data_IF_215471266005
#
_entry.id   IF_215471266005
#
_cell.length_a   1.000
_cell.length_b   1.000
_cell.length_c   1.000
_cell.angle_alpha   90.00
_cell.angle_beta   90.00
_cell.angle_gamma   90.00
#
_symmetry.space_group_name_H-M   'P 1'
#
loop_
_entity.id
_entity.type
_entity.pdbx_description
1 polymer ?
#
# COMPACT_ATOMS: atom_id res chain seq x y z
N UNK A 1 -20.06 -14.32 -21.41
CA UNK A 1 -20.74 -14.14 -20.09
C UNK A 1 -19.70 -13.05 -18.90
N UNK A 2 -19.80 -11.73 -19.61
CA UNK A 2 -19.11 -10.71 -18.25
C UNK A 2 -20.02 -10.59 -16.94
N UNK A 3 -18.64 -10.70 -15.96
CA UNK A 3 -19.02 -10.50 -14.57
C UNK A 3 -18.44 -9.08 -13.80
N UNK A 4 -19.27 -8.64 -13.49
CA UNK A 4 -18.79 -6.95 -13.05
C UNK A 4 -18.74 -7.43 -11.19
N UNK A 5 -17.69 -7.12 -11.07
CA UNK A 5 -17.43 -6.74 -9.88
C UNK A 5 -17.70 -5.39 -9.24
N UNK A 6 -18.58 -4.92 -8.78
CA UNK A 6 -18.80 -3.91 -7.45
C UNK A 6 -17.77 -3.47 -6.57
N UNK A 7 -17.59 -2.31 -6.38
CA UNK A 7 -16.51 -2.14 -5.01
C UNK A 7 -17.21 -2.24 -3.55
N UNK A 8 -16.25 -2.88 -2.93
CA UNK A 8 -16.99 -3.02 -1.84
C UNK A 8 -16.75 -1.62 -0.84
N UNK A 9 -17.16 -0.73 -0.17
CA UNK A 9 -17.16 0.07 0.69
C UNK A 9 -17.87 0.31 1.75
N UNK A 10 -16.59 -0.10 2.89
CA UNK A 10 -16.93 -0.06 4.61
C UNK A 10 -16.56 1.07 5.76
N UNK A 11 -16.96 1.87 5.90
CA UNK A 11 -16.60 3.09 7.28
C UNK A 11 -17.73 3.08 7.68
N UNK A 12 -17.38 2.65 9.13
CA UNK A 12 -18.17 3.16 10.57
C UNK A 12 -19.58 3.42 10.64
N UNK A 13 -20.66 2.47 11.15
CA UNK A 13 -21.60 3.14 12.18
C UNK A 13 -21.38 2.28 13.65
N UNK A 14 -21.48 3.21 14.34
CA UNK A 14 -21.78 3.23 15.95
C UNK A 14 -22.51 1.80 16.09
N UNK A 15 -21.77 1.03 17.49
CA UNK A 15 -22.39 -0.03 18.44
C UNK A 15 -23.58 0.69 18.66
N UNK A 16 -24.76 0.22 19.05
CA UNK A 16 -25.66 0.21 20.43
C UNK A 16 -25.87 -0.90 20.45
N UNK A 17 -25.64 -1.46 21.03
CA UNK A 17 -25.92 -2.77 21.91
C UNK A 17 -27.62 -2.90 22.10
N UNK A 18 -27.99 -4.07 21.48
CA UNK A 18 -29.18 -4.53 21.90
C UNK A 18 -29.25 -6.44 22.15
N UNK A 19 -29.44 -6.72 23.25
CA UNK A 19 -29.59 -8.46 23.36
C UNK A 19 -30.56 -8.88 23.06
N UNK A 20 -30.53 -10.04 22.21
CA UNK A 20 -31.64 -10.62 21.86
C UNK A 20 -32.11 -11.88 22.35
N UNK A 21 -33.22 -11.72 23.19
CA UNK A 21 -33.47 -12.72 24.13
C UNK A 21 -35.03 -13.62 22.87
N UNK A 22 -34.53 -15.01 22.28
CA UNK A 22 -35.31 -15.83 21.74
C UNK A 22 -36.49 -16.16 22.74
N UNK A 23 -37.90 -16.21 21.82
CA UNK A 23 -39.04 -16.61 22.66
C UNK A 23 -39.45 -17.76 23.37
N UNK A 24 -40.25 -18.05 24.35
CA UNK A 24 -40.60 -19.11 24.77
C UNK A 24 -41.63 -18.78 26.11
N UNK A 25 -43.02 -18.54 25.49
CA UNK A 25 -44.53 -19.40 26.36
C UNK A 25 -44.83 -18.41 27.78
N UNK A 26 -46.20 -18.22 27.38
CA UNK A 26 -47.50 -18.51 28.61
C UNK A 26 -47.32 -17.27 29.67
N UNK A 27 -48.85 -17.17 29.40
CA UNK A 27 -49.27 -17.25 30.95
C UNK A 27 -49.49 -15.18 31.74
N UNK A 28 -50.52 -14.59 31.45
CA UNK A 28 -51.31 -14.55 32.57
C UNK A 28 -51.58 -13.54 33.26
N UNK A 29 -52.69 -12.57 32.66
CA UNK A 29 -53.35 -11.24 33.80
C UNK A 29 -52.74 -10.16 34.28
N UNK A 30 -53.49 -8.96 33.50
CA UNK A 30 -54.29 -8.35 33.94
C UNK A 30 -53.48 -6.95 34.88
N UNK A 31 -53.71 -5.61 34.52
CA UNK A 31 -55.24 -5.16 34.38
C UNK A 31 -54.66 -3.70 34.07
N UNK A 32 -55.79 -3.23 33.54
CA UNK A 32 -56.02 -1.75 33.55
C UNK A 32 -55.37 -0.38 33.07
N UNK A 33 -55.05 0.16 32.12
CA UNK A 33 -55.97 1.77 31.88
C UNK A 33 -55.08 3.31 32.52
N UNK A 34 -55.12 3.66 31.25
CA UNK A 34 -55.48 4.83 31.17
C UNK A 34 -54.30 5.99 29.78
N UNK A 35 -55.44 6.20 28.77
CA UNK A 35 -55.47 7.39 27.90
C UNK A 35 -55.24 8.68 28.11
N UNK A 36 -54.55 9.79 27.17
CA UNK A 36 -53.79 9.64 25.95
C UNK A 36 -53.57 11.28 25.64
N UNK A 37 -52.75 11.67 24.86
CA UNK A 37 -52.84 12.86 23.89
C UNK A 37 -51.46 13.36 23.01
N UNK A 38 -52.10 12.43 21.67
CA UNK A 38 -51.73 13.18 20.62
C UNK A 38 -50.49 14.52 20.82
N UNK A 39 -49.84 14.15 19.03
CA UNK A 39 -50.16 15.07 18.22
C UNK A 39 -49.55 14.41 16.70
N UNK A 40 -50.44 14.02 15.52
CA UNK A 40 -50.06 13.54 14.65
C UNK A 40 -49.34 14.49 13.64
N UNK A 41 -48.45 14.13 13.14
CA UNK A 41 -49.12 13.82 11.26
C UNK A 41 -47.89 13.74 9.89
N UNK A 42 -47.82 12.82 9.14
CA UNK A 42 -47.25 12.51 8.19
C UNK A 42 -46.99 13.58 6.89
N UNK A 43 -45.94 12.97 6.50
CA UNK A 43 -45.38 13.87 4.94
C UNK A 43 -45.38 12.93 3.94
N UNK A 44 -46.41 13.25 2.75
CA UNK A 44 -46.51 12.12 1.61
C UNK A 44 -46.22 13.34 0.37
N UNK A 45 -45.07 12.72 -0.82
CA UNK A 45 -45.37 12.85 -2.12
C UNK A 45 -45.00 13.89 -2.83
N UNK A 46 -44.47 13.89 -3.31
CA UNK A 46 -43.94 14.26 -5.33
C UNK A 46 -44.82 15.95 -6.01
N UNK A 47 -43.57 16.88 -6.46
CA UNK A 47 -43.78 16.72 -8.02
C UNK A 47 -43.14 17.82 -8.89
N UNK A 48 -42.74 17.63 -9.93
CA UNK A 48 -41.93 18.38 -10.97
C UNK A 48 -41.86 19.73 -11.23
N UNK A 49 -41.08 20.53 -11.75
CA UNK A 49 -41.25 21.01 -13.20
C UNK A 49 -40.35 22.32 -13.46
N UNK A 50 -39.67 22.32 -14.60
CA UNK A 50 -39.45 23.40 -15.34
C UNK A 50 -39.10 24.60 -14.70
N UNK A 51 -38.22 25.23 -15.73
CA UNK A 51 -37.39 26.59 -16.14
C UNK A 51 -37.31 27.14 -17.55
N UNK A 52 -38.31 27.98 -17.85
CA UNK A 52 -38.38 28.48 -19.22
C UNK A 52 -37.51 29.78 -19.29
N UNK A 53 -36.71 29.88 -20.62
CA UNK A 53 -36.01 31.37 -20.46
C UNK A 53 -36.70 32.49 -20.68
N UNK A 54 -36.41 33.28 -20.51
CA UNK A 54 -36.91 34.82 -20.69
C UNK A 54 -35.80 35.83 -21.66
N UNK A 55 -35.94 35.64 -22.23
CA UNK A 55 -35.14 37.31 -22.55
C UNK A 55 -35.85 39.15 -22.14
N UNK A 56 -34.67 39.51 -22.09
CA UNK A 56 -34.97 40.99 -21.35
C UNK A 56 -33.56 42.08 -22.42
N UNK A 57 -33.80 43.23 -22.77
CA UNK A 57 -32.91 44.04 -23.62
C UNK A 57 -32.05 44.56 -22.71
N UNK A 58 -30.72 45.05 -23.28
CA UNK A 58 -29.86 46.53 -23.33
C UNK A 58 -29.86 47.02 -21.98
N UNK A 59 -28.70 47.51 -21.47
CA UNK A 59 -27.95 48.55 -21.52
C UNK A 59 -26.73 48.80 -21.60
N UNK A 60 -25.76 49.54 -22.17
CA UNK A 60 -24.45 49.74 -22.13
C UNK A 60 -23.55 50.08 -20.58
N UNK A 61 -22.60 49.61 -20.85
CA UNK A 61 -21.64 50.16 -19.64
C UNK A 61 -20.60 49.54 -19.95
N UNK A 62 -19.27 49.95 -20.74
CA UNK A 62 -17.78 50.41 -20.54
C UNK A 62 -17.09 49.00 -20.68
N UNK A 63 -16.21 48.68 -21.33
CA UNK A 63 -15.70 48.31 -22.33
C UNK A 63 -14.65 48.49 -21.79
N UNK A 64 -14.06 48.62 -20.01
CA UNK A 64 -12.75 48.37 -19.56
C UNK A 64 -11.87 46.99 -20.33
N UNK A 65 -11.21 47.51 -21.30
CA UNK A 65 -10.34 46.75 -21.61
C UNK A 65 -9.13 46.11 -20.48
N UNK A 66 -9.61 44.61 -19.98
CA UNK A 66 -8.86 43.50 -19.11
C UNK A 66 -7.64 43.99 -19.81
N UNK A 67 -6.39 44.23 -19.41
CA UNK A 67 -4.86 43.48 -19.78
C UNK A 67 -5.08 42.40 -19.72
N UNK A 68 -3.98 41.32 -20.48
CA UNK A 68 -4.10 40.08 -19.61
C UNK A 68 -3.18 40.06 -18.69
N UNK A 69 -4.12 38.59 -17.41
CA UNK A 69 -3.07 38.81 -16.92
C UNK A 69 -1.29 38.17 -16.69
N UNK A 70 -0.50 38.27 -16.13
CA UNK A 70 0.50 37.83 -16.37
C UNK A 70 0.51 36.30 -15.97
N UNK A 71 0.82 35.22 -16.43
CA UNK A 71 0.98 34.00 -16.11
C UNK A 71 1.20 33.95 -14.36
N UNK A 72 0.23 32.92 -13.39
CA UNK A 72 1.02 32.73 -12.29
C UNK A 72 2.52 32.40 -12.42
N UNK A 73 2.76 33.30 -11.57
CA UNK A 73 4.55 32.78 -11.29
C UNK A 73 4.29 31.34 -10.44
N UNK A 74 4.80 30.20 -11.17
CA UNK A 74 4.90 28.98 -10.48
C UNK A 74 6.65 29.25 -9.85
N UNK A 75 5.94 29.80 -8.69
CA UNK A 75 6.77 29.57 -7.16
C UNK A 75 6.00 29.21 -6.12
N UNK A 76 5.85 27.67 -6.47
CA UNK A 76 5.70 27.01 -5.22
C UNK A 76 6.89 26.37 -4.63
N UNK A 77 7.29 27.22 -4.01
CA UNK A 77 7.65 27.53 -2.85
C UNK A 77 7.17 26.21 -1.27
N UNK A 78 6.76 25.44 -1.88
CA UNK A 78 6.12 24.68 -0.65
C UNK A 78 7.84 23.70 -0.94
N UNK A 79 8.47 24.55 0.40
CA UNK A 79 9.89 23.90 1.10
C UNK A 79 9.09 23.23 2.12
N UNK A 80 8.84 21.98 2.08
CA UNK A 80 8.22 21.53 3.50
C UNK A 80 9.59 20.83 4.58
N UNK A 81 9.95 21.66 5.52
CA UNK A 81 10.58 22.12 6.41
C UNK A 81 10.27 20.53 6.82
N UNK A 82 11.99 19.77 6.77
CA UNK A 82 12.49 18.45 7.19
C UNK A 82 11.79 18.02 9.02
N UNK A 83 12.03 19.22 9.74
CA UNK A 83 12.08 19.14 10.60
C UNK A 83 10.71 18.99 11.24
N UNK A 84 10.07 19.96 10.77
CA UNK A 84 8.28 20.15 10.81
C UNK A 84 7.65 18.54 10.02
N UNK A 85 8.11 17.97 9.41
CA UNK A 85 7.66 16.61 8.34
C UNK A 85 7.90 15.96 9.97
N UNK A 86 9.17 15.69 10.80
CA UNK A 86 9.67 14.67 11.44
C UNK A 86 8.60 14.90 12.80
N UNK A 87 8.53 16.33 13.02
CA UNK A 87 7.25 16.73 14.26
C UNK A 87 6.16 16.20 14.08
N UNK A 88 5.44 16.21 12.74
CA UNK A 88 4.17 15.66 12.50
C UNK A 88 4.18 14.62 12.32
N UNK A 89 4.84 13.94 11.52
CA UNK A 89 5.40 12.40 11.49
C UNK A 89 5.15 11.17 13.07
N UNK A 90 6.21 11.90 13.82
CA UNK A 90 6.26 11.44 14.77
C UNK A 90 7.12 9.76 14.89
N UNK A 91 8.45 9.73 14.75
CA UNK A 91 9.41 8.58 14.70
C UNK A 91 8.99 8.01 15.81
N UNK A 92 8.53 6.90 15.56
CA UNK A 92 8.68 5.42 16.67
C UNK A 92 9.80 4.76 16.51
N UNK A 93 10.25 3.68 17.94
CA UNK A 93 10.84 2.86 17.51
C UNK A 93 10.23 2.02 16.63
N UNK A 94 10.98 1.04 15.82
CA UNK A 94 10.14 0.64 14.66
C UNK A 94 11.03 -0.44 14.31
N UNK A 95 10.50 -1.62 13.19
CA UNK A 95 10.94 -2.35 12.85
C UNK A 95 10.79 -2.25 11.19
N UNK A 96 11.86 -2.83 10.13
CA UNK A 96 11.87 -3.38 8.80
C UNK A 96 11.76 -4.39 8.58
N UNK A 97 10.99 -5.07 8.30
CA UNK A 97 11.30 -6.55 7.65
C UNK A 97 11.59 -6.44 5.90
N UNK A 98 13.21 -7.32 6.04
CA UNK A 98 13.78 -6.87 4.82
C UNK A 98 13.42 -8.33 3.81
N UNK A 99 13.49 -9.48 4.31
CA UNK A 99 13.19 -10.72 3.72
C UNK A 99 13.08 -12.29 4.90
N UNK A 100 12.44 -13.40 3.84
CA UNK A 100 11.88 -14.18 4.93
C UNK A 100 12.61 -15.53 3.73
N UNK A 101 13.08 -16.26 4.50
CA UNK A 101 14.52 -17.42 3.20
C UNK A 101 13.67 -18.58 4.09
N UNK A 102 13.16 -19.51 3.36
CA UNK A 102 13.10 -20.69 4.56
C UNK A 102 14.13 -21.49 3.87
N UNK A 103 14.71 -22.32 5.35
CA UNK A 103 16.03 -23.03 4.54
C UNK A 103 15.75 -24.72 3.74
N UNK A 104 16.02 -25.01 3.11
CA UNK A 104 15.76 -26.33 2.71
C UNK A 104 14.37 -26.77 2.99
N UNK A 105 13.11 -26.25 2.40
CA UNK A 105 12.03 -26.80 2.33
C UNK A 105 11.35 -26.01 1.46
N UNK A 106 10.14 -26.29 0.75
CA UNK A 106 9.24 -25.42 0.20
C UNK A 106 8.20 -24.98 1.03
N UNK A 107 8.27 -23.75 1.61
CA UNK A 107 7.36 -23.07 2.79
C UNK A 107 5.88 -23.18 1.95
N UNK A 108 4.95 -23.44 3.18
CA UNK A 108 3.57 -23.49 2.72
C UNK A 108 3.30 -23.19 4.18
N UNK A 109 2.15 -22.35 3.95
CA UNK A 109 1.79 -21.13 5.22
C UNK A 109 1.05 -19.74 5.63
N UNK A 110 1.31 -20.20 6.46
CA UNK A 110 1.20 -18.27 6.70
C UNK A 110 1.85 -17.50 7.82
N UNK A 111 2.25 -16.18 7.38
CA UNK A 111 3.08 -15.70 7.97
C UNK A 111 2.07 -14.22 8.48
N UNK A 112 2.35 -13.90 9.68
CA UNK A 112 1.65 -12.89 10.82
C UNK A 112 2.62 -11.79 11.32
N UNK A 113 2.21 -10.72 11.34
CA UNK A 113 2.79 -10.06 12.15
C UNK A 113 2.04 -8.67 12.86
N UNK A 114 1.94 -9.54 14.25
CA UNK A 114 0.83 -8.89 15.06
C UNK A 114 0.96 -7.08 15.54
N UNK A 115 0.76 -6.54 15.06
CA UNK A 115 0.34 -5.33 15.61
C UNK A 115 -0.96 -4.73 15.54
N UNK A 116 -1.48 -4.65 16.96
CA UNK A 116 -3.05 -3.88 17.19
C UNK A 116 -4.00 -4.40 16.10
N UNK A 117 -4.06 -5.88 15.86
CA UNK A 117 -4.99 -6.39 14.42
C UNK A 117 -4.32 -7.33 13.46
N UNK A 118 -3.31 -7.75 13.62
CA UNK A 118 -3.07 -9.04 12.61
C UNK A 118 -2.68 -8.37 11.58
N UNK A 119 -1.27 -8.04 10.88
CA UNK A 119 -0.95 -7.52 9.87
C UNK A 119 -0.55 -9.43 8.94
N UNK A 120 -1.37 -9.74 7.84
CA UNK A 120 -0.66 -10.90 7.26
C UNK A 120 0.39 -10.42 6.36
N UNK A 121 1.70 -10.90 6.71
CA UNK A 121 2.46 -10.87 5.80
C UNK A 121 2.78 -11.93 4.52
N UNK A 122 2.64 -13.05 4.52
CA UNK A 122 2.22 -13.75 3.73
C UNK A 122 1.60 -14.80 4.02
N UNK A 123 0.77 -15.01 2.85
CA UNK A 123 0.10 -16.59 2.97
C UNK A 123 -0.30 -17.38 1.78
N UNK A 124 0.18 -18.41 2.11
CA UNK A 124 0.17 -19.52 0.38
C UNK A 124 -0.50 -20.93 1.32
N UNK A 125 -1.35 -21.28 -0.04
CA UNK A 125 -1.96 -22.54 0.41
C UNK A 125 -1.64 -23.83 -0.40
N UNK A 126 -2.13 -24.73 0.29
CA UNK A 126 -1.44 -26.60 -0.16
C UNK A 126 -1.53 -26.33 -1.62
N UNK A 127 -0.70 -26.66 -2.18
CA UNK A 127 -0.75 -26.77 -3.80
C UNK A 127 -0.76 -25.09 -4.89
N UNK A 128 -0.36 -24.63 -4.10
CA UNK A 128 0.08 -23.63 -4.56
C UNK A 128 1.48 -23.83 -4.84
N UNK A 129 2.52 -22.92 -5.93
CA UNK A 129 3.88 -22.55 -6.04
C UNK A 129 4.21 -21.70 -4.83
N UNK A 130 5.47 -21.63 -4.48
CA UNK A 130 5.65 -20.66 -3.68
C UNK A 130 6.57 -19.92 -4.26
N UNK A 131 5.29 -18.40 -4.20
CA UNK A 131 6.50 -17.18 -4.90
C UNK A 131 7.87 -16.66 -4.51
N UNK A 132 8.55 -17.09 -4.60
CA UNK A 132 10.02 -16.85 -4.29
C UNK A 132 10.72 -15.12 -4.99
N UNK A 133 11.39 -14.79 -4.71
CA UNK A 133 11.84 -13.95 -5.65
C UNK A 133 13.50 -14.69 -6.12
N UNK A 134 14.18 -13.57 -6.92
CA UNK A 134 15.27 -13.74 -7.80
C UNK A 134 15.95 -14.31 -6.43
N UNK A 135 16.37 -14.25 -5.26
CA UNK A 135 17.05 -14.61 -4.19
C UNK A 135 16.87 -15.68 -3.18
N UNK A 136 15.64 -16.34 -3.95
CA UNK A 136 14.67 -17.31 -2.88
C UNK A 136 14.12 -16.65 -1.82
N UNK A 137 14.04 -15.47 -1.85
CA UNK A 137 13.15 -14.90 -0.71
C UNK A 137 11.18 -15.26 -1.05
N UNK A 138 10.68 -15.39 0.21
CA UNK A 138 9.32 -15.54 0.22
C UNK A 138 8.91 -14.19 -0.47
N UNK A 139 7.62 -13.91 -1.22
CA UNK A 139 7.59 -12.59 -1.89
C UNK A 139 6.26 -12.58 -1.03
N UNK A 140 6.52 -11.47 -0.06
CA UNK A 140 5.26 -11.17 0.87
C UNK A 140 4.35 -10.40 -0.07
N UNK A 141 3.26 -11.03 -0.34
CA UNK A 141 2.51 -10.86 -1.20
C UNK A 141 0.65 -9.80 -1.07
N UNK A 142 0.78 -9.80 0.70
CA UNK A 142 -0.35 -8.91 0.83
C UNK A 142 0.27 -7.31 0.99
N UNK A 143 -0.14 -5.96 0.47
CA UNK A 143 0.17 -4.80 1.23
C UNK A 143 -0.26 -4.50 2.63
N UNK A 144 0.57 -4.83 3.58
CA UNK A 144 0.69 -3.99 4.48
C UNK A 144 1.26 -2.24 4.58
N UNK A 145 0.41 -1.87 5.42
CA UNK A 145 1.27 -0.26 5.36
C UNK A 145 2.75 -0.21 5.92
N UNK A 146 2.79 -0.98 7.09
CA UNK A 146 3.81 -1.01 7.51
C UNK A 146 4.10 -2.65 8.38
N UNK A 147 5.13 -2.87 8.34
CA UNK A 147 5.97 -3.69 9.44
C UNK A 147 6.42 -3.28 10.48
N UNK A 148 6.07 -2.28 10.79
CA UNK A 148 6.45 -1.38 11.58
C UNK A 148 5.86 -1.23 13.34
N UNK A 149 6.72 -2.37 13.63
CA UNK A 149 6.07 -2.25 15.23
C UNK A 149 6.76 -1.31 15.90
N UNK A 150 6.29 -0.88 17.36
CA UNK A 150 6.78 0.60 17.66
C UNK A 150 7.05 -0.15 19.22
N UNK A 151 8.69 -0.12 18.39
CA UNK A 151 9.70 -0.75 19.99
C UNK A 151 9.84 -2.27 19.59
N UNK A 152 8.72 -2.82 19.63
CA UNK A 152 8.66 -4.09 20.05
C UNK A 152 7.25 -5.12 19.19
N UNK A 153 7.51 -5.94 18.13
CA UNK A 153 6.39 -6.40 17.65
C UNK A 153 6.61 -8.10 17.58
N UNK A 154 5.71 -8.79 17.48
CA UNK A 154 6.16 -10.23 17.25
C UNK A 154 5.51 -10.58 15.87
N UNK A 155 6.06 -11.35 15.28
CA UNK A 155 6.07 -12.21 13.84
C UNK A 155 5.52 -13.83 14.43
N UNK A 156 4.67 -14.16 14.09
CA UNK A 156 4.15 -15.75 13.89
C UNK A 156 4.17 -16.31 12.49
N UNK A 157 4.51 -17.38 12.64
CA UNK A 157 4.86 -18.22 11.26
C UNK A 157 4.15 -19.51 11.78
N UNK A 158 3.33 -19.80 11.07
CA UNK A 158 2.46 -21.25 11.10
C UNK A 158 2.66 -21.85 10.08
N UNK A 159 3.10 -23.14 10.05
CA UNK A 159 3.28 -24.18 8.73
C UNK A 159 2.35 -25.15 8.81
N UNK A 160 1.64 -25.93 8.34
CA UNK A 160 1.09 -26.66 7.92
C UNK A 160 1.53 -27.76 8.11
N UNK A 161 1.44 -29.28 9.44
CA UNK A 161 2.11 -30.21 8.97
C UNK A 161 1.39 -31.09 7.88
N UNK A 162 2.61 -31.62 6.57
CA UNK A 162 1.93 -32.14 5.37
C UNK A 162 1.43 -33.85 6.10
N UNK A 163 2.31 -34.20 7.13
CA UNK A 163 2.40 -35.41 7.27
C UNK A 163 1.11 -35.34 8.51
N UNK A 164 0.16 -34.29 9.26
CA UNK A 164 -0.57 -34.79 10.01
C UNK A 164 -1.62 -33.75 9.72
N UNK A 165 -2.98 -34.03 9.33
CA UNK A 165 -3.66 -32.80 9.14
C UNK A 165 -4.65 -32.38 10.22
N UNK A 166 -4.67 -31.17 10.11
CA UNK A 166 -4.92 -30.10 11.43
C UNK A 166 -3.97 -30.22 12.35
N UNK A 167 -2.89 -30.43 11.92
CA UNK A 167 -1.44 -29.88 13.19
C UNK A 167 -0.98 -28.93 12.03
N UNK A 168 -0.82 -27.76 12.89
CA UNK A 168 -0.03 -26.13 12.76
C UNK A 168 1.51 -26.43 13.58
N UNK A 169 2.72 -26.20 12.52
CA UNK A 169 3.73 -25.91 13.25
C UNK A 169 3.71 -24.48 13.93
N UNK A 170 3.60 -24.18 14.39
CA UNK A 170 3.84 -22.53 15.26
C UNK A 170 4.73 -22.29 15.88
N UNK A 171 5.66 -21.09 15.02
CA UNK A 171 6.94 -20.13 15.83
C UNK A 171 6.55 -19.28 15.72
N UNK A 172 7.37 -18.09 17.15
CA UNK A 172 7.02 -16.63 16.93
C UNK A 172 8.55 -16.18 17.18
N UNK A 173 8.76 -15.25 16.33
CA UNK A 173 9.63 -14.32 16.54
C UNK A 173 9.46 -13.18 17.34
N UNK A 174 10.36 -12.70 18.28
CA UNK A 174 9.95 -11.05 18.78
C UNK A 174 11.11 -10.48 18.43
N UNK A 175 10.87 -9.50 18.18
CA UNK A 175 11.60 -7.92 17.40
C UNK A 175 11.95 -7.14 18.99
N UNK A 176 13.40 -7.36 19.02
CA UNK A 176 13.50 -6.38 20.40
C UNK A 176 13.75 -6.78 21.37
N UNK A 177 14.24 -7.10 21.97
CA UNK A 177 14.60 -7.68 23.58
C UNK A 177 14.95 -6.51 24.50
N UNK A 178 16.40 -5.37 23.75
CA UNK A 178 16.29 -4.59 24.11
C UNK A 178 15.87 -2.65 23.58
N UNK A 179 16.17 -2.19 24.19
CA UNK A 179 15.79 -0.46 23.70
C UNK A 179 16.87 -0.18 22.58
N UNK A 180 16.64 -0.28 21.42
CA UNK A 180 17.25 -0.02 20.21
C UNK A 180 18.06 1.18 20.58
N UNK A 181 19.74 1.54 20.51
CA UNK A 181 20.26 2.69 20.46
C UNK A 181 20.58 3.31 19.32
N UNK A 182 21.02 2.22 18.38
CA UNK A 182 21.27 2.69 17.08
C UNK A 182 20.50 1.63 15.85
N UNK A 183 20.30 2.22 15.05
CA UNK A 183 19.57 1.70 13.13
C UNK A 183 20.00 -0.11 13.52
N UNK A 184 19.59 -1.25 13.39
CA UNK A 184 20.69 -2.13 13.29
C UNK A 184 20.02 -3.48 12.32
N UNK A 185 20.65 -3.72 11.15
CA UNK A 185 20.60 -5.07 10.34
C UNK A 185 20.27 -6.56 11.71
N UNK A 186 19.34 -7.57 11.22
CA UNK A 186 19.97 -8.78 12.35
C UNK A 186 19.60 -9.74 11.02
N UNK A 187 19.82 -10.83 11.29
CA UNK A 187 19.33 -11.98 10.41
C UNK A 187 18.93 -12.89 11.59
N UNK A 188 17.82 -13.44 11.66
CA UNK A 188 17.32 -14.42 13.07
C UNK A 188 17.45 -15.58 12.19
N UNK A 189 17.66 -16.97 12.40
CA UNK A 189 17.40 -18.39 12.85
C UNK A 189 16.02 -18.74 13.53
N UNK A 190 15.74 -18.45 13.09
CA UNK A 190 13.71 -19.22 13.97
C UNK A 190 13.29 -20.56 13.53
N UNK A 191 14.06 -21.65 14.10
CA UNK A 191 13.36 -22.94 14.24
C UNK A 191 12.18 -23.29 14.87
N UNK A 192 11.56 -23.82 13.88
CA UNK A 192 9.88 -24.30 14.52
C UNK A 192 10.28 -25.59 15.65
N UNK A 193 9.25 -25.88 15.64
CA UNK A 193 8.67 -27.22 16.80
C UNK A 193 9.14 -28.51 16.32
N UNK A 194 9.15 -28.40 15.27
CA UNK A 194 9.30 -29.81 14.27
C UNK A 194 10.64 -29.37 13.74
N UNK A 195 11.59 -28.64 13.89
CA UNK A 195 12.72 -28.40 13.56
C UNK A 195 12.96 -28.26 12.17
N UNK A 196 11.72 -27.28 11.61
CA UNK A 196 12.04 -26.34 10.42
C UNK A 196 12.46 -25.28 10.25
N UNK A 197 13.72 -24.51 9.51
CA UNK A 197 14.42 -23.23 10.06
C UNK A 197 14.24 -22.23 8.99
N UNK A 198 14.19 -21.18 9.37
CA UNK A 198 13.71 -19.74 8.29
C UNK A 198 14.76 -19.13 9.07
N UNK A 199 15.52 -18.17 8.13
CA UNK A 199 16.19 -17.32 8.40
C UNK A 199 15.37 -16.07 8.36
N UNK A 200 14.74 -14.83 9.16
CA UNK A 200 14.75 -13.36 8.85
C UNK A 200 15.23 -12.87 9.15
N UNK A 201 15.27 -11.64 7.73
CA UNK A 201 16.04 -10.65 7.75
C UNK A 201 15.26 -9.40 8.07
N UNK A 202 15.29 -8.16 8.96
CA UNK A 202 15.10 -7.56 9.35
C UNK A 202 16.19 -6.54 10.10
N UNK A 203 15.41 -4.94 9.87
CA UNK A 203 16.41 -4.11 10.53
C UNK A 203 15.11 -3.17 11.97
N UNK A 204 16.54 -3.25 12.73
CA UNK A 204 15.39 -2.93 14.09
C UNK A 204 15.63 -1.29 13.71
N UNK A 205 15.21 -0.03 14.86
CA UNK A 205 15.01 1.68 14.16
C UNK A 205 14.90 2.03 15.72
N UNK A 206 15.69 2.90 16.35
CA UNK A 206 15.16 3.75 17.59
C UNK A 206 13.68 4.41 17.01
N UNK A 207 14.05 5.11 16.01
CA UNK A 207 13.12 6.12 15.39
C UNK A 207 13.01 6.04 13.71
N UNK A 208 11.86 5.39 13.31
CA UNK A 208 11.59 5.00 11.85
C UNK A 208 10.85 5.60 11.60
N UNK A 209 10.84 6.48 9.89
CA UNK A 209 10.12 6.69 9.22
C UNK A 209 9.44 6.10 8.03
N UNK A 210 8.42 5.99 8.27
CA UNK A 210 7.44 5.29 7.13
C UNK A 210 7.59 6.09 5.95
N UNK A 211 8.09 5.73 4.85
CA UNK A 211 7.74 6.24 3.73
C UNK A 211 6.94 5.79 2.79
N UNK A 212 5.84 6.11 2.39
CA UNK A 212 4.97 5.31 0.94
C UNK A 212 5.53 6.17 -0.19
N UNK A 213 5.59 5.20 -1.48
CA UNK A 213 6.44 5.07 -2.61
C UNK A 213 5.15 4.39 -3.73
N UNK A 214 4.98 5.45 -4.76
CA UNK A 214 4.26 4.82 -5.84
C UNK A 214 5.29 5.08 -7.00
N UNK A 215 4.95 4.21 -7.68
CA UNK A 215 5.80 3.98 -9.11
C UNK A 215 4.42 4.35 -10.45
N UNK A 216 4.74 4.94 -11.36
CA UNK A 216 4.34 5.59 -12.36
C UNK A 216 5.25 5.14 -13.41
N UNK A 217 4.40 4.63 -14.68
CA UNK A 217 5.06 4.40 -15.63
C UNK A 217 4.49 5.16 -16.98
N UNK A 218 5.24 5.91 -18.13
CA UNK A 218 4.73 6.40 -19.26
C UNK A 218 5.35 6.40 -20.64
N UNK A 219 4.41 5.71 -21.71
CA UNK A 219 5.36 5.33 -22.70
C UNK A 219 5.38 6.53 -23.63
N UNK A 220 6.31 6.98 -24.19
CA UNK A 220 6.66 8.41 -25.40
C UNK A 220 6.00 7.56 -26.74
N UNK A 221 5.61 8.67 -27.94
CA UNK A 221 4.94 8.41 -29.35
C UNK A 221 3.70 7.51 -29.18
N UNK A 222 3.81 6.65 -30.04
CA UNK A 222 2.69 6.38 -30.45
C UNK A 222 2.25 4.89 -29.53
N UNK A 223 2.72 4.63 -28.38
CA UNK A 223 2.56 3.69 -27.18
C UNK A 223 2.02 4.79 -26.29
N UNK A 224 1.77 6.26 -26.10
CA UNK A 224 1.56 6.44 -25.12
C UNK A 224 0.23 6.00 -24.31
N UNK A 225 -0.63 5.26 -25.14
CA UNK A 225 -1.79 5.43 -24.67
C UNK A 225 -2.31 3.90 -24.94
N UNK A 226 -1.08 2.74 -25.25
CA UNK A 226 -1.32 1.56 -25.92
C UNK A 226 -1.12 0.49 -24.42
N UNK A 227 -2.13 -0.67 -24.49
CA UNK A 227 -2.11 -1.38 -23.41
C UNK A 227 -0.64 -2.29 -23.61
N UNK A 228 0.24 -1.90 -22.25
CA UNK A 228 1.67 -2.75 -22.36
C UNK A 228 1.54 -4.05 -21.73
N UNK A 229 2.75 -4.93 -21.50
CA UNK A 229 2.66 -6.06 -20.60
C UNK A 229 4.07 -5.72 -20.15
N UNK A 230 3.96 -5.56 -17.99
CA UNK A 230 5.44 -5.63 -17.80
C UNK A 230 5.55 -6.46 -16.67
N UNK A 231 6.95 -6.80 -16.71
CA UNK A 231 7.30 -7.85 -15.70
C UNK A 231 8.78 -7.49 -15.40
N UNK A 232 9.36 -7.75 -13.98
CA UNK A 232 10.70 -7.18 -13.61
C UNK A 232 10.39 -6.97 -12.07
N UNK A 233 11.32 -6.07 -11.25
CA UNK A 233 10.95 -5.81 -10.37
C UNK A 233 11.61 -4.74 -9.65
N UNK A 234 11.14 -3.82 -8.81
CA UNK A 234 11.09 -2.62 -7.86
C UNK A 234 11.54 -2.75 -6.49
N UNK A 235 12.65 -1.95 -6.09
CA UNK A 235 13.30 -2.78 -4.60
C UNK A 235 13.49 -1.41 -4.16
N UNK A 236 13.60 -1.45 -2.89
CA UNK A 236 13.50 -0.07 -1.95
C UNK A 236 15.18 -0.71 -0.70
N UNK A 237 15.83 0.14 -0.97
CA UNK A 237 16.86 -0.02 -0.26
C UNK A 237 17.38 1.26 0.54
N UNK A 238 18.27 0.96 1.97
CA UNK A 238 18.78 2.41 2.74
C UNK A 238 20.19 1.27 3.60
N UNK A 239 20.94 2.46 3.60
CA UNK A 239 22.74 1.92 3.77
C UNK A 239 22.51 0.69 5.26
N UNK A 240 21.44 1.25 6.17
CA UNK A 240 21.20 -0.14 7.18
C UNK A 240 21.27 -1.20 6.85
N UNK A 241 20.50 -1.23 5.29
CA UNK A 241 20.45 -2.71 4.97
C UNK A 241 20.89 -3.72 4.55
N UNK A 242 22.31 -3.04 4.62
CA UNK A 242 23.23 -3.48 4.13
C UNK A 242 23.60 -4.06 2.79
N UNK A 243 23.47 -5.13 2.59
CA UNK A 243 23.03 -5.78 0.89
C UNK A 243 21.74 -6.37 0.66
N UNK A 244 21.21 -6.11 1.48
CA UNK A 244 19.71 -6.78 1.28
C UNK A 244 18.54 -5.02 0.69
N UNK A 245 17.40 -5.64 0.26
CA UNK A 245 16.62 -4.52 -0.29
C UNK A 245 14.83 -5.09 -0.13
N UNK A 246 14.25 -4.37 0.54
CA UNK A 246 13.05 -4.46 0.72
C UNK A 246 12.27 -4.37 -0.79
N UNK A 247 11.32 -5.86 -1.77
CA UNK A 247 11.13 -6.01 -2.44
C UNK A 247 9.18 -4.97 -2.57
N UNK A 248 9.11 -4.14 -3.26
CA UNK A 248 8.31 -3.63 -3.80
C UNK A 248 7.16 -3.85 -4.90
N UNK A 249 7.77 -4.08 -5.89
CA UNK A 249 7.28 -5.06 -7.05
C UNK A 249 8.03 -6.01 -7.41
N UNK A 250 7.48 -6.98 -7.86
CA UNK A 250 7.56 -8.62 -8.39
C UNK A 250 6.65 -9.26 -9.14
N UNK A 251 7.13 -9.22 -10.51
CA UNK A 251 6.55 -9.67 -11.72
C UNK A 251 7.66 -10.88 -12.35
N UNK A 252 7.50 -12.21 -12.95
CA UNK A 252 8.17 -12.91 -13.71
C UNK A 252 7.86 -12.79 -15.10
N UNK A 253 8.49 -13.00 -15.90
CA UNK A 253 8.34 -13.18 -17.38
C UNK A 253 6.83 -13.78 -17.98
N UNK A 254 7.01 -15.06 -17.39
CA UNK A 254 5.69 -15.66 -17.17
C UNK A 254 4.51 -15.02 -16.99
N UNK A 255 4.45 -14.31 -15.80
CA UNK A 255 3.52 -13.48 -15.03
C UNK A 255 3.09 -12.45 -15.59
N UNK A 256 3.66 -12.17 -16.68
CA UNK A 256 3.95 -10.29 -17.12
C UNK A 256 2.01 -9.49 -16.82
N UNK A 257 1.93 -8.82 -16.30
CA UNK A 257 1.41 -7.55 -15.96
C UNK A 257 0.51 -6.98 -17.04
N UNK A 258 -0.58 -7.14 -17.76
CA UNK A 258 -1.51 -6.31 -18.43
C UNK A 258 -1.59 -5.11 -17.78
N UNK A 259 -1.27 -3.93 -18.47
CA UNK A 259 -1.64 -2.24 -17.84
C UNK A 259 -2.30 -1.72 -18.58
N UNK A 260 -3.43 -0.61 -18.06
CA UNK A 260 -3.59 0.03 -19.55
C UNK A 260 -3.55 1.44 -19.14
N UNK A 261 -2.81 2.35 -19.86
CA UNK A 261 -2.72 3.81 -19.53
C UNK A 261 -3.75 4.34 -19.72
N UNK A 262 -3.47 5.89 -18.72
CA UNK A 262 -4.80 6.47 -17.83
C UNK A 262 -5.23 7.53 -19.54
N UNK A 263 -6.62 7.75 -19.77
CA UNK A 263 -6.81 8.57 -20.98
C UNK A 263 -6.47 9.83 -21.07
N UNK A 264 -6.20 10.57 -19.25
CA UNK A 264 -5.46 11.95 -19.61
C UNK A 264 -4.08 11.95 -19.79
N UNK A 265 -3.29 11.34 -19.24
CA UNK A 265 -2.12 11.97 -19.31
C UNK A 265 -0.93 10.62 -20.10
N UNK A 266 -1.33 8.94 -20.21
CA UNK A 266 -0.73 8.57 -21.11
C UNK A 266 0.05 7.78 -19.61
N UNK A 267 0.03 8.22 -18.65
CA UNK A 267 0.65 7.10 -17.36
C UNK A 267 -0.15 6.17 -16.94
N UNK A 268 0.50 4.93 -16.37
CA UNK A 268 -0.08 3.73 -15.45
C UNK A 268 0.95 4.31 -14.42
N UNK A 269 -0.44 4.02 -13.50
CA UNK A 269 0.56 3.46 -11.93
C UNK A 269 0.28 2.27 -11.77
N UNK A 270 1.79 1.71 -11.30
CA UNK A 270 1.76 0.30 -11.08
C UNK A 270 1.15 0.25 -9.72
N UNK A 271 0.01 -0.75 -10.14
CA UNK A 271 -1.03 -1.68 -9.37
C UNK A 271 -1.16 -3.23 -9.56
N UNK A 272 -1.00 -4.20 -9.06
CA UNK A 272 -0.99 -4.43 -7.46
C UNK A 272 0.96 -4.02 -7.74
N UNK A 273 1.17 -3.37 -6.22
CA UNK A 273 2.55 -3.64 -5.70
C UNK A 273 2.04 -4.88 -4.17
N UNK A 274 3.04 -5.44 -4.28
CA UNK A 274 3.08 -6.43 -3.08
C UNK A 274 3.42 -5.14 -2.10
N UNK A 275 4.31 -4.03 -1.56
CA UNK A 275 4.13 -3.20 -0.51
C UNK A 275 4.69 -1.50 -0.94
N UNK A 276 3.94 -1.04 -0.31
CA UNK A 276 4.09 0.66 -1.08
C UNK A 276 4.92 1.55 0.47
N UNK A 277 5.12 0.67 1.53
CA UNK A 277 5.74 1.65 2.52
C UNK A 277 6.71 1.22 2.79
N UNK A 278 8.00 1.73 3.08
CA UNK A 278 8.66 1.72 3.24
C UNK A 278 9.36 2.36 4.79
N UNK A 279 9.89 1.50 5.78
CA UNK A 279 10.34 1.89 6.96
C UNK A 279 11.75 2.44 6.81
N UNK A 280 12.35 3.89 7.14
CA UNK A 280 13.87 4.02 7.19
C UNK A 280 14.61 4.83 8.28
N UNK A 281 15.43 4.69 9.11
CA UNK A 281 15.94 5.45 9.80
C UNK A 281 16.35 6.76 10.34
N UNK A 282 15.98 7.34 10.54
CA UNK A 282 16.18 9.03 10.82
C UNK A 282 17.65 9.42 11.08
N UNK A 283 18.11 8.37 11.77
CA UNK A 283 19.88 9.11 12.04
C UNK A 283 20.36 7.97 11.62
N UNK A 284 21.68 8.26 10.73
CA UNK A 284 22.38 9.62 10.63
C UNK A 284 22.02 10.41 9.97
N UNK A 285 21.22 10.24 8.55
CA UNK A 285 20.47 10.98 7.50
C UNK A 285 19.42 10.02 6.90
N UNK A 286 18.47 10.05 6.79
CA UNK A 286 17.20 9.42 5.93
C UNK A 286 17.80 9.26 4.57
N UNK A 287 17.83 8.32 3.80
CA UNK A 287 18.04 8.14 2.59
C UNK A 287 17.21 6.51 2.20
N UNK A 288 16.91 6.74 1.51
CA UNK A 288 16.37 6.07 0.60
C UNK A 288 16.23 5.55 -0.92
N UNK A 289 16.83 4.60 -1.64
CA UNK A 289 17.18 4.65 -2.91
C UNK A 289 16.09 3.12 -3.58
N UNK A 290 15.38 3.95 -4.31
CA UNK A 290 14.41 2.85 -5.43
C UNK A 290 15.16 2.34 -6.46
N UNK A 291 15.32 1.31 -6.89
CA UNK A 291 15.95 0.56 -7.84
C UNK A 291 14.80 -0.17 -8.73
N UNK A 292 14.68 0.67 -9.88
CA UNK A 292 14.09 0.10 -11.04
C UNK A 292 14.59 -0.74 -11.44
N UNK A 293 14.09 -2.30 -11.88
CA UNK A 293 14.81 -3.06 -13.33
C UNK A 293 13.17 -3.54 -14.04
N UNK A 294 12.42 -3.05 -14.64
CA UNK A 294 11.42 -3.30 -15.13
C UNK A 294 11.51 -3.38 -17.02
N UNK A 295 10.49 -4.34 -17.48
CA UNK A 295 10.59 -4.99 -18.67
C UNK A 295 9.41 -4.52 -19.53
N UNK A 296 9.12 -3.77 -20.20
CA UNK A 296 7.65 -3.48 -21.20
C UNK A 296 7.37 -4.05 -22.76
N UNK A 297 7.05 -4.55 -22.68
CA UNK A 297 6.50 -4.63 -24.24
C UNK A 297 4.90 -3.99 -24.80
N UNK A 298 5.26 -4.04 -25.96
CA UNK A 298 4.09 -3.07 -26.10
C UNK A 298 3.69 -3.82 -27.50
N UNK A 299 2.60 -3.62 -28.27
CA UNK A 299 1.75 -3.73 -29.53
C UNK A 299 3.24 -3.50 -30.99
N UNK A 300 3.61 -2.76 -30.75
CA UNK A 300 4.34 -1.82 -32.23
C UNK A 300 5.59 -2.92 -31.92
N UNK A 301 6.28 -2.62 -30.73
CA UNK A 301 7.41 -3.19 -30.13
C UNK A 301 7.28 -4.73 -30.77
N UNK A 302 6.95 -5.87 -31.49
CA UNK A 302 6.96 -7.04 -31.90
C UNK A 302 7.57 -7.86 -30.98
N UNK A 303 7.06 -7.94 -29.30
CA UNK A 303 6.97 -8.34 -28.82
C UNK A 303 8.97 -8.09 -27.63
N UNK A 304 9.67 -7.30 -28.34
CA UNK A 304 10.49 -7.01 -27.81
C UNK A 304 10.75 -6.09 -26.86
N UNK A 305 11.26 -6.77 -25.21
CA UNK A 305 10.85 -5.99 -24.13
C UNK A 305 11.79 -4.38 -24.43
N UNK A 306 11.34 -3.66 -24.04
CA UNK A 306 12.09 -2.21 -23.63
C UNK A 306 12.43 -2.15 -22.29
N UNK A 307 13.38 -1.84 -21.81
CA UNK A 307 14.01 -2.12 -20.17
C UNK A 307 14.22 -1.00 -19.62
N UNK A 308 13.41 -0.61 -18.24
CA UNK A 308 13.54 0.56 -18.05
C UNK A 308 14.45 0.44 -16.56
N UNK A 309 15.71 0.44 -16.71
CA UNK A 309 16.59 0.12 -15.56
C UNK A 309 17.28 1.82 -15.08
N UNK A 310 17.27 1.67 -13.59
CA UNK A 310 17.85 2.72 -12.59
C UNK A 310 17.38 2.78 -11.74
N UNK A 311 18.38 3.42 -10.54
CA UNK A 311 18.56 4.10 -9.56
C UNK A 311 17.64 5.62 -9.15
N UNK A 312 16.80 5.74 -8.10
CA UNK A 312 16.30 6.83 -8.17
C UNK A 312 16.94 7.33 -6.45
N UNK A 313 17.42 7.90 -5.97
CA UNK A 313 17.56 8.43 -4.87
C UNK A 313 17.36 9.51 -4.45
N UNK A 314 16.85 9.10 -2.74
CA UNK A 314 15.64 10.39 -1.79
C UNK A 314 16.55 10.69 -0.64
N UNK A 315 17.30 11.65 -0.62
CA UNK A 315 17.65 12.25 0.46
C UNK A 315 16.30 12.71 1.25
N UNK A 316 15.94 12.35 2.01
CA UNK A 316 14.14 12.50 2.92
C UNK A 316 14.32 14.06 3.74
N UNK A 317 15.56 14.50 3.85
CA UNK A 317 16.17 15.82 4.05
C UNK A 317 15.71 16.51 2.90
N UNK A 318 15.39 16.25 2.15
CA UNK A 318 15.42 17.30 0.71
C UNK A 318 13.68 17.16 0.42
N UNK A 319 13.07 18.44 -0.20
CA UNK A 319 12.01 18.58 -0.62
C UNK A 319 11.86 18.34 -2.29
N UNK A 320 12.49 17.18 -2.52
CA UNK A 320 12.53 17.04 -4.02
C UNK A 320 11.97 15.23 -3.46
N UNK A 321 10.78 15.07 -3.58
CA UNK A 321 9.69 13.73 -3.49
C UNK A 321 9.54 13.19 -4.63
N UNK A 322 10.13 13.80 -6.12
CA UNK A 322 9.63 13.24 -6.87
C UNK A 322 10.84 12.79 -7.58
N UNK A 323 11.50 11.72 -8.44
CA UNK A 323 12.08 11.14 -9.55
C UNK A 323 12.03 10.88 -10.53
N UNK A 324 12.57 11.29 -11.56
CA UNK A 324 12.68 9.91 -12.90
C UNK A 324 13.59 9.13 -13.43
N UNK A 325 12.97 8.29 -13.84
CA UNK A 325 13.84 7.21 -15.16
C UNK A 325 13.51 7.79 -16.21
N UNK A 326 14.28 8.92 -17.34
CA UNK A 326 13.82 8.36 -18.72
C UNK A 326 14.83 7.48 -19.35
N UNK A 327 13.87 7.14 -20.79
CA UNK A 327 14.77 7.10 -21.32
C UNK A 327 13.76 7.40 -22.87
N UNK A 328 14.72 7.03 -24.16
CA UNK A 328 14.06 7.57 -25.07
C UNK A 328 12.52 6.37 -25.74
N UNK A 329 12.01 6.21 -24.94
CA UNK A 329 10.98 4.98 -25.30
C UNK A 329 9.87 5.60 -24.18
N UNK A 330 10.27 6.43 -23.37
CA UNK A 330 9.76 7.09 -22.03
C UNK A 330 10.10 7.77 -20.53
N UNK A 331 9.16 7.36 -19.23
CA UNK A 331 10.04 7.24 -18.06
C UNK A 331 9.14 6.65 -16.81
N UNK A 332 9.91 6.15 -15.65
CA UNK A 332 9.66 5.81 -14.84
C UNK A 332 9.70 7.42 -13.81
N UNK A 333 8.55 7.46 -13.15
CA UNK A 333 8.08 8.23 -12.31
C UNK A 333 8.07 7.95 -11.26
N UNK A 334 8.89 7.82 -9.93
CA UNK A 334 8.98 7.34 -8.30
C UNK A 334 8.62 8.52 -7.56
N UNK A 335 7.24 8.82 -6.36
CA UNK A 335 7.25 9.69 -5.98
C UNK A 335 7.42 8.81 -4.25
N UNK A 336 7.86 9.57 -3.43
CA UNK A 336 7.65 9.53 -2.05
C UNK A 336 6.93 10.45 -1.44
N UNK A 337 5.84 10.05 -0.38
CA UNK A 337 5.74 10.93 0.42
C UNK A 337 5.22 10.16 1.89
N UNK A 338 5.87 10.97 3.05
CA UNK A 338 5.62 10.46 4.90
C UNK A 338 4.31 10.15 5.04
N UNK A 339 4.32 8.82 5.62
CA UNK A 339 3.18 8.71 6.84
C UNK A 339 3.30 9.27 8.37
#
# INVERSE_FOLDING_TARGET
MVIFCEAWNTRTKNMIDFRLLSPGDEDDASNEQQDPASTVATIDDKERSTWQATAGNAEDDDFKQLLPMPPPNETSDDVVDFKKVIRFCRPEPSVELLAVYPHFFPFVGKIVVDENGGQFVYHQEEGENPKLDSEENLVLTRPFETISGFGSGCMTIEIPEISRPGVIDTTTLVFGDYPCVDAKHEDRLITTKYGRHLVVSYVLMKEGLGVHVQVSLRLFGDDTFQTIHLHGQITAHNRVFEDDNVLLFFCEEEEKVQLTPSAGNGSVILKPMQRFIVTVPINPQPFLTIKVRLNVTTPSNEGVPIPFEGDVEFPLDRDHRIRTISTNHGEVKVSITYN
#
